data_IF_507816294894
#
_entry.id   IF_507816294894
#
_cell.length_a   1.000
_cell.length_b   1.000
_cell.length_c   1.000
_cell.angle_alpha   90.00
_cell.angle_beta   90.00
_cell.angle_gamma   90.00
#
_symmetry.space_group_name_H-M   'P 1'
#
loop_
_entity.id
_entity.type
_entity.pdbx_description
1 polymer ?
#
# COMPACT_ATOMS: atom_id res chain seq x y z
N UNK A 1 22.83 -6.22 -17.80
CA UNK A 1 22.67 -6.98 -16.88
C UNK A 1 22.70 -6.50 -15.55
N UNK A 2 21.70 -5.44 -15.64
CA UNK A 2 21.07 -4.18 -15.05
C UNK A 2 19.82 -4.48 -14.07
N UNK A 3 18.88 -5.00 -14.80
CA UNK A 3 17.98 -5.50 -14.16
C UNK A 3 17.98 -6.25 -13.02
N UNK A 4 18.99 -7.16 -12.75
CA UNK A 4 18.85 -8.90 -11.85
C UNK A 4 19.40 -8.07 -10.20
N UNK A 5 20.17 -7.12 -10.18
CA UNK A 5 20.70 -6.69 -9.34
C UNK A 5 19.62 -5.89 -8.35
N UNK A 6 18.87 -4.48 -9.53
CA UNK A 6 17.96 -3.69 -9.06
C UNK A 6 16.49 -4.21 -8.34
N UNK A 7 15.61 -6.01 -8.80
CA UNK A 7 15.45 -6.87 -8.70
C UNK A 7 15.78 -6.91 -7.33
N UNK A 8 16.41 -6.84 -6.77
CA UNK A 8 17.03 -8.02 -5.04
C UNK A 8 17.16 -6.76 -4.31
N UNK A 9 16.86 -5.50 -4.89
CA UNK A 9 17.16 -4.63 -4.08
C UNK A 9 15.85 -3.99 -3.43
N UNK A 10 14.61 -4.30 -4.23
CA UNK A 10 13.80 -3.57 -4.16
C UNK A 10 12.77 -4.61 -2.94
N UNK A 11 13.29 -5.93 -3.18
CA UNK A 11 12.84 -6.74 -1.99
C UNK A 11 13.38 -6.60 -0.59
N UNK A 12 14.88 -6.37 -0.52
CA UNK A 12 15.48 -6.04 0.57
C UNK A 12 15.39 -4.47 1.06
N UNK A 13 14.73 -3.62 0.53
CA UNK A 13 14.40 -2.27 0.84
C UNK A 13 12.77 -2.47 1.44
N UNK A 14 11.96 -3.13 1.25
CA UNK A 14 10.62 -3.46 1.40
C UNK A 14 11.00 -3.96 2.87
N UNK A 15 11.42 -5.16 3.04
CA UNK A 15 11.77 -5.70 4.34
C UNK A 15 12.93 -5.07 5.42
N UNK A 16 13.72 -3.85 4.91
CA UNK A 16 14.25 -3.08 5.95
C UNK A 16 13.02 -1.95 6.35
N UNK A 17 12.13 -1.14 5.34
CA UNK A 17 11.13 -0.83 5.70
C UNK A 17 10.26 -1.60 6.46
N UNK A 18 9.75 -2.67 6.52
CA UNK A 18 9.17 -3.13 7.50
C UNK A 18 9.33 -3.22 9.06
N UNK A 19 10.49 -4.21 8.62
CA UNK A 19 11.90 -4.22 10.07
C UNK A 19 11.80 -2.67 10.89
N UNK A 20 12.46 -1.19 9.92
CA UNK A 20 12.43 -0.20 10.79
C UNK A 20 10.88 0.14 11.19
N UNK A 21 9.55 -0.10 10.52
CA UNK A 21 7.98 0.08 11.04
C UNK A 21 7.97 -0.59 12.05
N UNK A 22 8.32 -1.62 12.43
CA UNK A 22 8.31 -2.67 13.55
C UNK A 22 8.68 -1.93 14.56
N UNK A 23 10.11 -1.25 14.48
CA UNK A 23 10.65 -0.77 15.71
C UNK A 23 10.33 0.44 16.10
N UNK A 24 9.41 1.19 15.45
CA UNK A 24 8.93 2.50 15.46
C UNK A 24 7.56 2.93 15.61
N UNK A 25 6.84 1.59 15.23
CA UNK A 25 5.46 1.84 15.75
C UNK A 25 5.47 1.71 17.08
N UNK A 26 4.48 2.48 17.69
CA UNK A 26 4.07 2.49 19.42
C UNK A 26 5.18 3.01 20.24
N UNK A 27 6.50 3.59 19.26
CA UNK A 27 7.74 4.36 19.90
C UNK A 27 7.05 5.71 20.06
N UNK A 28 6.20 6.11 19.30
CA UNK A 28 5.60 7.63 19.24
C UNK A 28 6.63 8.93 18.23
N UNK A 29 7.36 7.59 16.97
CA UNK A 29 8.14 8.16 16.28
C UNK A 29 6.86 8.25 15.03
N UNK A 30 7.69 9.12 14.49
CA UNK A 30 6.65 9.92 12.88
C UNK A 30 6.87 8.90 11.68
N UNK A 31 5.83 7.61 11.31
CA UNK A 31 5.83 6.82 10.89
C UNK A 31 5.93 7.06 9.00
N UNK A 32 5.38 8.60 8.80
CA UNK A 32 4.99 9.03 7.41
C UNK A 32 6.28 8.64 6.58
N UNK A 33 7.18 8.86 6.69
CA UNK A 33 8.43 8.90 6.50
C UNK A 33 8.34 7.47 5.70
N UNK A 34 8.10 6.47 6.13
CA UNK A 34 8.47 4.72 6.21
C UNK A 34 7.04 4.34 4.88
N UNK A 35 5.96 4.89 5.35
CA UNK A 35 4.45 4.41 4.60
C UNK A 35 5.03 5.33 3.20
N UNK A 36 5.66 6.29 3.41
CA UNK A 36 5.68 7.15 2.13
C UNK A 36 6.66 6.36 0.82
N UNK A 37 7.83 5.95 1.68
CA UNK A 37 8.96 5.29 0.99
C UNK A 37 8.68 3.65 0.29
N UNK A 38 7.72 3.44 1.81
CA UNK A 38 6.84 1.96 0.72
C UNK A 38 6.09 2.18 -0.50
N UNK A 39 5.03 3.51 -0.17
CA UNK A 39 4.28 3.49 -1.66
C UNK A 39 5.19 3.83 -2.86
N UNK A 40 6.48 4.87 -2.85
CA UNK A 40 6.97 5.07 -3.81
C UNK A 40 8.01 3.51 -4.33
N UNK A 41 8.35 3.00 -3.83
CA UNK A 41 8.86 0.99 -3.99
C UNK A 41 7.46 0.94 -4.92
N UNK A 42 6.29 0.95 -4.10
CA UNK A 42 5.44 0.22 -4.64
C UNK A 42 4.87 0.67 -6.31
N UNK A 43 4.73 1.68 -5.97
CA UNK A 43 4.18 2.48 -7.34
C UNK A 43 5.74 2.65 -8.85
N UNK A 44 6.58 2.43 -8.22
CA UNK A 44 7.75 1.72 -9.24
C UNK A 44 8.00 0.67 -9.67
N UNK A 45 7.62 -0.32 -8.57
CA UNK A 45 7.18 -1.70 -9.71
C UNK A 45 6.32 -1.68 -9.76
N UNK A 46 5.11 -0.77 -9.99
CA UNK A 46 3.63 -0.98 -10.74
C UNK A 46 3.63 -0.65 -11.44
N UNK A 47 4.72 0.66 -11.99
CA UNK A 47 5.15 1.14 -13.37
C UNK A 47 6.08 0.20 -14.20
N UNK A 48 7.08 -0.35 -13.61
CA UNK A 48 7.99 -1.12 -14.51
C UNK A 48 6.39 -2.99 -14.54
N UNK A 49 6.02 -3.25 -13.80
CA UNK A 49 4.84 -4.14 -14.80
C UNK A 49 4.40 -3.30 -15.20
N UNK A 50 3.64 -2.80 -15.46
CA UNK A 50 2.78 -2.26 -16.78
C UNK A 50 3.33 -1.73 -18.14
N UNK A 51 4.54 -1.22 -18.40
CA UNK A 51 5.81 -1.62 -19.36
C UNK A 51 5.81 -2.61 -19.60
N UNK A 52 5.50 -3.52 -18.91
CA UNK A 52 5.39 -5.57 -19.41
C UNK A 52 4.25 -5.44 -20.42
N UNK A 53 3.34 -4.36 -20.75
CA UNK A 53 1.94 -4.72 -21.31
C UNK A 53 1.23 -6.18 -20.55
N UNK A 54 1.36 -5.79 -19.78
CA UNK A 54 0.14 -6.79 -18.81
C UNK A 54 -1.57 -6.84 -19.54
N UNK A 55 -2.32 -7.33 -19.53
CA UNK A 55 -3.66 -7.77 -19.76
C UNK A 55 -4.49 -6.86 -18.99
N UNK A 56 -4.68 -5.67 -19.58
CA UNK A 56 -5.68 -4.25 -18.71
C UNK A 56 -6.64 -5.28 -18.54
N UNK A 57 -7.67 -6.38 -18.72
CA UNK A 57 -9.38 -7.32 -18.28
C UNK A 57 -8.36 -8.47 -17.22
N UNK A 58 -7.25 -8.69 -17.31
CA UNK A 58 -6.86 -9.91 -15.87
C UNK A 58 -7.01 -8.90 -14.48
N UNK A 59 -7.97 -9.79 -13.98
CA UNK A 59 -8.09 -9.40 -12.48
C UNK A 59 -7.15 -10.27 -11.58
N UNK A 60 -6.42 -11.02 -12.29
CA UNK A 60 -5.85 -12.07 -10.76
C UNK A 60 -4.59 -10.72 -10.44
N UNK A 61 -3.75 -10.99 -9.10
CA UNK A 61 -3.52 -10.84 -8.43
C UNK A 61 -1.72 -10.51 -9.27
N UNK A 62 -1.18 -9.53 -9.03
CA UNK A 62 0.44 -9.31 -10.32
C UNK A 62 1.08 -10.49 -10.28
N UNK A 63 1.05 -11.33 -8.96
CA UNK A 63 2.03 -12.34 -9.02
C UNK A 63 1.19 -13.78 -9.34
N UNK A 64 0.14 -13.72 -9.59
CA UNK A 64 -0.52 -14.93 -10.08
C UNK A 64 -0.43 -14.63 -11.69
N UNK A 65 -0.46 -13.50 -12.28
CA UNK A 65 -0.55 -13.53 -13.51
C UNK A 65 1.03 -13.22 -14.30
N UNK A 66 2.04 -12.99 -13.16
CA UNK A 66 3.62 -13.39 -13.55
C UNK A 66 3.83 -13.85 -12.37
N UNK A 67 4.13 -14.59 -11.90
CA UNK A 67 4.91 -15.54 -10.93
C UNK A 67 6.61 -14.89 -10.37
N UNK A 68 6.72 -14.16 -11.33
CA UNK A 68 8.46 -13.66 -11.69
C UNK A 68 8.57 -12.07 -11.35
N UNK A 69 7.10 -11.64 -11.55
CA UNK A 69 6.99 -10.39 -11.46
C UNK A 69 7.80 -9.35 -9.96
N UNK A 70 8.29 -8.58 -10.03
CA UNK A 70 8.66 -7.77 -8.61
C UNK A 70 7.55 -7.36 -7.86
N UNK A 71 6.62 -6.22 -8.61
CA UNK A 71 5.47 -6.55 -7.86
C UNK A 71 4.32 -7.01 -7.31
N UNK A 72 4.50 -8.44 -7.77
CA UNK A 72 3.75 -9.72 -7.32
C UNK A 72 4.64 -9.97 -6.28
N UNK A 73 5.75 -9.97 -5.73
CA UNK A 73 6.30 -10.43 -4.80
C UNK A 73 6.59 -9.60 -3.57
N UNK A 74 6.76 -8.31 -3.77
CA UNK A 74 6.60 -6.91 -2.83
C UNK A 74 5.48 -7.01 -1.90
N UNK A 75 4.05 -7.38 -2.78
CA UNK A 75 2.65 -7.38 -2.36
C UNK A 75 2.73 -8.95 -1.53
N UNK A 76 3.20 -10.10 -1.92
CA UNK A 76 3.06 -11.08 -1.01
C UNK A 76 4.03 -11.02 0.42
N UNK A 77 5.07 -10.13 0.63
CA UNK A 77 5.80 -9.84 1.64
C UNK A 77 5.19 -8.87 2.34
N UNK A 78 4.67 -7.58 1.73
CA UNK A 78 3.73 -7.08 2.65
C UNK A 78 2.49 -7.78 3.44
N UNK A 79 1.75 -8.44 2.26
CA UNK A 79 0.44 -8.83 3.15
C UNK A 79 0.84 -10.24 3.71
N UNK A 80 1.94 -10.71 4.01
CA UNK A 80 2.16 -11.80 4.78
C UNK A 80 2.75 -10.93 6.59
N UNK A 81 2.65 -9.62 6.59
CA UNK A 81 2.79 -8.66 7.97
C UNK A 81 1.66 -8.54 8.54
N UNK A 82 0.59 -9.21 8.93
CA UNK A 82 -0.36 -8.94 9.47
C UNK A 82 -0.41 -7.98 10.33
N UNK A 83 0.02 -7.71 11.00
CA UNK A 83 0.46 -6.68 12.10
C UNK A 83 0.58 -5.38 11.60
N UNK A 84 1.44 -5.33 10.29
CA UNK A 84 1.88 -4.13 9.46
C UNK A 84 0.13 -3.47 8.61
N UNK A 85 -0.31 -5.10 7.95
CA UNK A 85 -1.86 -4.20 7.04
C UNK A 85 -2.68 -3.72 8.51
N UNK A 86 -3.08 -4.64 9.48
CA UNK A 86 -4.06 -4.03 10.67
C UNK A 86 -3.51 -3.19 10.88
N UNK A 87 -3.05 -2.52 11.42
CA UNK A 87 -2.25 -0.88 11.81
C UNK A 87 -2.57 -0.19 10.73
N UNK A 88 -2.09 -0.15 9.36
CA UNK A 88 -2.51 0.32 8.55
C UNK A 88 -3.88 0.99 8.17
N UNK A 89 -4.40 -0.34 8.16
CA UNK A 89 -6.10 -0.13 8.09
C UNK A 89 -6.70 0.22 9.12
N UNK A 90 -6.58 -0.41 10.28
CA UNK A 90 -7.37 0.21 11.63
C UNK A 90 -6.82 1.68 12.51
N UNK A 91 -5.39 1.96 12.35
CA UNK A 91 -4.88 2.51 13.19
C UNK A 91 -4.84 4.03 12.49
N UNK A 92 -4.43 3.73 10.91
CA UNK A 92 -4.08 4.74 10.33
C UNK A 92 -5.34 5.45 9.51
N UNK A 93 -5.93 4.32 8.64
CA UNK A 93 -6.88 5.16 7.95
C UNK A 93 -8.32 5.39 8.80
N UNK A 94 -8.33 4.27 9.91
CA UNK A 94 -9.58 4.43 10.46
C UNK A 94 -9.86 5.14 12.08
N UNK A 95 -8.94 5.27 12.65
CA UNK A 95 -8.83 5.67 14.05
C UNK A 95 -8.20 7.09 13.84
N UNK A 96 -6.38 7.01 13.54
CA UNK A 96 -6.16 8.62 13.54
C UNK A 96 -6.90 9.81 12.79
N UNK A 97 -6.04 11.13 13.80
CA UNK A 97 -6.88 12.45 13.17
C UNK A 97 -5.52 13.10 13.00
N UNK A 98 -4.83 12.38 12.12
CA UNK A 98 -3.59 13.17 11.26
C UNK A 98 -3.35 12.94 10.48
N UNK A 99 -4.08 14.05 9.47
CA UNK A 99 -4.30 13.91 8.34
C UNK A 99 -3.11 13.70 7.02
N UNK A 100 -2.02 13.89 7.63
CA UNK A 100 -0.59 13.45 6.88
C UNK A 100 -0.65 11.99 6.91
N UNK A 101 -0.74 11.83 8.23
CA UNK A 101 -0.84 10.01 8.39
C UNK A 101 -1.80 9.28 7.56
N UNK A 102 -2.87 9.75 7.62
CA UNK A 102 -4.34 9.42 6.96
C UNK A 102 -4.23 8.92 5.73
N UNK A 103 -2.99 10.55 4.45
CA UNK A 103 -3.09 10.63 3.71
C UNK A 103 -1.75 9.88 3.29
N UNK A 104 -0.73 9.38 4.16
CA UNK A 104 0.33 8.34 3.29
C UNK A 104 -0.39 6.76 3.46
N UNK A 105 -1.34 6.81 4.74
CA UNK A 105 -1.67 5.08 4.74
C UNK A 105 -2.93 5.28 3.35
N UNK A 106 -3.81 6.15 2.74
CA UNK A 106 -4.39 5.86 1.68
C UNK A 106 -3.72 6.07 1.05
N UNK A 107 -2.75 6.77 0.47
CA UNK A 107 -1.65 6.05 -1.02
C UNK A 107 -1.45 5.06 -0.89
N UNK A 108 -0.50 4.67 0.28
CA UNK A 108 0.09 3.03 0.54
C UNK A 108 -1.43 2.03 0.18
N UNK A 109 -2.50 2.16 0.62
CA UNK A 109 -3.52 1.06 0.37
C UNK A 109 -3.77 1.35 -1.08
N UNK A 110 -3.82 2.57 -1.86
CA UNK A 110 -3.85 2.45 -3.01
C UNK A 110 -3.46 1.55 -3.90
N UNK A 111 -2.21 1.72 -3.78
CA UNK A 111 -0.70 1.55 -4.82
C UNK A 111 -0.90 -0.07 -3.91
N UNK A 112 -1.22 -1.20 -3.38
CA UNK A 112 -1.75 -2.39 -2.70
C UNK A 112 -2.68 -3.07 -3.06
N UNK A 113 -3.82 -2.50 -3.62
CA UNK A 113 -5.12 -2.56 -4.27
C UNK A 113 -4.83 -3.94 -4.84
N UNK A 114 -4.08 -3.64 -6.19
CA UNK A 114 -3.80 -4.67 -7.14
C UNK A 114 -3.59 -6.41 -6.59
N UNK A 115 -3.16 -6.42 -5.76
CA UNK A 115 -3.08 -7.66 -4.90
C UNK A 115 -3.93 -8.11 -3.24
N UNK A 116 -4.90 -6.92 -2.84
CA UNK A 116 -5.28 -7.10 -1.68
C UNK A 116 -7.11 -7.58 -1.99
N UNK A 117 -7.34 -8.74 -0.90
CA UNK A 117 -8.61 -8.63 -0.90
C UNK A 117 -9.85 -7.90 -0.70
N UNK A 118 -10.11 -6.97 -1.59
CA UNK A 118 -10.87 -5.83 -1.29
C UNK A 118 -12.34 -6.09 -0.47
N UNK A 119 -12.69 -7.53 -1.06
CA UNK A 119 -13.99 -7.66 -0.09
C UNK A 119 -13.75 -7.83 1.49
N UNK A 120 -12.67 -8.31 1.99
CA UNK A 120 -12.08 -8.42 3.51
C UNK A 120 -12.06 -7.11 4.08
N UNK A 121 -11.38 -5.88 3.08
CA UNK A 121 -10.91 -4.29 3.61
C UNK A 121 -12.38 -4.00 3.75
N UNK A 122 -12.87 -3.61 2.76
CA UNK A 122 -14.01 -2.67 2.70
C UNK A 122 -15.35 -3.16 3.17
N UNK A 123 -15.83 -4.53 2.81
CA UNK A 123 -16.97 -5.16 3.55
C UNK A 123 -16.99 -5.35 5.14
N UNK A 124 -16.24 -5.78 5.65
CA UNK A 124 -15.65 -6.41 6.84
C UNK A 124 -15.01 -5.46 8.04
N UNK A 125 -14.82 -4.11 7.48
CA UNK A 125 -14.33 -3.03 7.80
C UNK A 125 -15.41 -1.69 8.07
N UNK A 126 -16.79 -2.29 8.98
CA UNK A 126 -17.46 -1.84 9.37
C UNK A 126 -17.26 0.28 9.52
N UNK A 127 -17.42 0.88 8.87
CA UNK A 127 -17.37 2.30 8.78
C UNK A 127 -16.05 2.87 8.08
N UNK A 128 -15.68 2.01 7.28
CA UNK A 128 -14.07 2.33 6.42
C UNK A 128 -14.55 3.35 4.64
N UNK A 129 -15.68 2.64 4.54
CA UNK A 129 -16.14 3.36 3.22
C UNK A 129 -16.79 4.97 3.59
N UNK A 130 -17.47 4.96 4.83
CA UNK A 130 -18.09 6.15 5.40
C UNK A 130 -16.88 7.23 5.15
N UNK A 131 -15.75 6.83 6.08
CA UNK A 131 -14.43 7.26 6.32
C UNK A 131 -13.91 8.17 5.17
N UNK A 132 -14.02 7.03 4.03
CA UNK A 132 -13.52 7.72 3.04
C UNK A 132 -14.16 8.73 2.03
N UNK A 133 -15.60 8.04 2.29
CA UNK A 133 -16.50 8.85 1.55
C UNK A 133 -16.07 10.54 2.22
N UNK A 134 -16.47 10.74 3.15
CA UNK A 134 -16.00 11.76 4.01
C UNK A 134 -15.06 12.76 3.37
N UNK A 135 -14.02 11.90 3.71
CA UNK A 135 -12.92 12.42 2.65
C UNK A 135 -12.51 12.63 1.64
N UNK A 136 -13.33 11.88 0.83
CA UNK A 136 -13.25 12.36 -0.55
C UNK A 136 -14.09 13.75 -1.40
N UNK A 137 -15.24 14.11 -0.10
CA UNK A 137 -16.13 15.31 -0.08
C UNK A 137 -15.16 16.22 0.53
N UNK A 138 -15.08 15.87 1.50
CA UNK A 138 -14.39 17.62 2.43
C UNK A 138 -12.90 17.11 2.91
N UNK A 139 -11.92 16.43 2.70
CA UNK A 139 -10.74 16.29 3.13
C UNK A 139 -9.80 17.44 2.20
N UNK A 140 -8.72 18.04 2.30
CA UNK A 140 -7.90 18.32 1.52
C UNK A 140 -6.98 18.00 0.67
N UNK A 141 -6.14 18.34 -0.56
CA UNK A 141 -5.54 17.70 -1.06
C UNK A 141 -4.02 16.96 -0.65
N UNK A 142 -3.50 15.75 -0.87
CA UNK A 142 -3.75 15.02 -1.91
C UNK A 142 -4.98 13.77 -0.89
N UNK A 143 -5.17 14.06 0.31
CA UNK A 143 -6.20 12.55 1.23
C UNK A 143 -7.19 12.58 0.16
N UNK A 144 -8.02 13.88 -0.46
CA UNK A 144 -9.32 13.70 -0.98
C UNK A 144 -8.96 12.59 -2.25
N UNK A 145 -7.86 12.59 -3.09
CA UNK A 145 -7.26 12.51 -4.18
C UNK A 145 -7.39 10.93 -3.83
N UNK A 146 -6.39 10.10 -2.97
CA UNK A 146 -6.51 9.29 -2.50
C UNK A 146 -7.77 8.25 -2.02
N UNK A 147 -8.88 9.17 -1.39
CA UNK A 147 -9.87 8.46 -1.15
C UNK A 147 -10.92 8.06 -2.09
N UNK A 148 -10.66 9.30 -2.62
CA UNK A 148 -11.16 8.95 -4.27
C UNK A 148 -11.10 7.88 -5.10
N UNK A 149 -10.00 7.54 -4.83
CA UNK A 149 -9.23 6.22 -5.51
C UNK A 149 -9.16 4.91 -5.00
N UNK A 150 -9.78 4.96 -3.53
CA UNK A 150 -9.95 3.95 -3.22
C UNK A 150 -11.83 3.37 -3.12
N UNK A 151 -12.45 4.49 -3.65
CA UNK A 151 -13.93 4.04 -3.95
C UNK A 151 -14.41 3.69 -5.22
#
# INVERSE_FOLDING_TARGET
MTSCSELVDSKAELTALLEQWEKDHGSGQDIVPILTRMSELIEKETEEYRKRDPDPFDDRHPGRADPKCMLGHLLRILFKNDDFMNALVNAYVMTSREPPLNTAACRLLLDIMPGLETAVVFQEKEGIVENLFKWAQEADQPLRTFATGLL
#
